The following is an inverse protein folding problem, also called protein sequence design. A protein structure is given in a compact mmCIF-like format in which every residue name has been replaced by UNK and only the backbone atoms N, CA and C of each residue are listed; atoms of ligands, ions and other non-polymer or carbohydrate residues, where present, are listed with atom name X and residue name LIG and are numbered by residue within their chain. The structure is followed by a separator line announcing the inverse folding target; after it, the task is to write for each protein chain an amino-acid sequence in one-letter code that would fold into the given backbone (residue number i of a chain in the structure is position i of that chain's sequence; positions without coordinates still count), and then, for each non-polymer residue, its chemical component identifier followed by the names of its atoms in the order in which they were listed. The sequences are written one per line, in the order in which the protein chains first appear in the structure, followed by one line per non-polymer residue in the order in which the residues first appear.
data_IF_994451848088
#
_entry.id   IF_994451848088
#
_cell.length_a   1.000
_cell.length_b   1.000
_cell.length_c   1.000
_cell.angle_alpha   90.00
_cell.angle_beta   90.00
_cell.angle_gamma   90.00
#
_symmetry.space_group_name_H-M   'P 1'
#
loop_
_entity.id
_entity.type
_entity.pdbx_description
1 polymer ?
#
# COMPACT_ATOMS: atom_id res chain seq x y z
N UNK A 1 13.00 -18.60 9.41
CA UNK A 1 14.00 -18.11 9.86
C UNK A 1 14.14 -17.29 11.16
N UNK A 2 13.98 -17.91 12.66
CA UNK A 2 13.19 -17.38 13.58
C UNK A 2 14.84 -16.24 14.00
N UNK A 3 15.48 -16.56 13.79
CA UNK A 3 17.16 -15.80 14.32
C UNK A 3 16.84 -14.26 13.63
N UNK A 4 16.31 -14.30 12.58
CA UNK A 4 16.06 -12.79 11.65
C UNK A 4 14.86 -11.92 12.52
N UNK A 5 13.18 -12.55 12.74
CA UNK A 5 12.57 -12.27 12.99
C UNK A 5 12.66 -11.82 14.90
N UNK A 6 13.67 -12.68 15.13
CA UNK A 6 13.89 -12.13 16.71
C UNK A 6 14.90 -10.73 17.11
N UNK A 7 15.94 -10.72 15.78
CA UNK A 7 16.32 -9.22 15.59
C UNK A 7 15.82 -8.63 14.85
N UNK A 8 14.75 -8.65 14.44
CA UNK A 8 13.86 -7.43 13.54
C UNK A 8 12.91 -6.83 15.03
N UNK A 9 12.74 -7.96 15.84
CA UNK A 9 11.85 -7.72 17.13
C UNK A 9 12.44 -7.13 18.23
N UNK A 10 14.13 -7.18 18.12
CA UNK A 10 14.50 -6.44 19.12
C UNK A 10 14.71 -4.88 18.61
N UNK A 11 15.46 -4.99 17.41
CA UNK A 11 15.44 -3.65 16.54
C UNK A 11 14.50 -2.55 16.65
N UNK A 12 13.33 -3.48 16.16
CA UNK A 12 11.77 -2.66 16.17
C UNK A 12 11.43 -2.02 17.40
N UNK A 13 11.67 -2.72 18.56
CA UNK A 13 11.68 -2.14 19.96
C UNK A 13 12.58 -1.09 20.63
N UNK A 14 13.42 -1.30 20.01
CA UNK A 14 14.14 0.03 20.70
C UNK A 14 14.22 0.94 19.72
N UNK A 15 13.51 0.47 18.52
CA UNK A 15 12.79 1.97 17.92
C UNK A 15 11.56 2.56 18.12
N UNK A 16 11.02 2.00 19.19
CA UNK A 16 9.53 2.02 20.31
C UNK A 16 8.22 1.69 19.60
N UNK A 17 8.68 0.33 18.61
CA UNK A 17 7.61 0.22 18.23
C UNK A 17 7.15 -1.35 19.36
N UNK A 18 5.96 -1.70 19.46
CA UNK A 18 5.24 -2.66 20.10
C UNK A 18 5.36 -3.27 19.23
N UNK A 19 6.01 -4.96 19.28
CA UNK A 19 5.80 -5.78 18.57
C UNK A 19 5.53 -7.44 19.04
N UNK A 20 4.73 -8.01 18.73
CA UNK A 20 4.35 -9.13 18.27
C UNK A 20 4.80 -9.86 17.26
N UNK A 21 5.30 -11.48 17.22
CA UNK A 21 5.74 -12.64 16.38
C UNK A 21 5.07 -13.76 15.91
N UNK A 22 4.94 -14.05 15.23
CA UNK A 22 4.77 -15.09 14.07
C UNK A 22 5.86 -16.09 13.63
N UNK A 23 5.87 -17.39 14.06
CA UNK A 23 6.73 -17.92 13.01
C UNK A 23 6.78 -19.30 11.89
N UNK A 24 5.39 -18.99 11.64
CA UNK A 24 4.28 -19.24 10.56
C UNK A 24 3.19 -18.64 10.35
N UNK A 25 2.82 -19.35 8.99
CA UNK A 25 1.78 -18.49 8.22
C UNK A 25 0.26 -18.67 8.69
N UNK A 26 0.19 -19.85 9.14
CA UNK A 26 -1.37 -20.09 9.39
C UNK A 26 -1.56 -19.17 11.11
N UNK A 27 -0.04 -19.36 12.16
CA UNK A 27 -0.33 -18.73 13.12
C UNK A 27 -0.32 -17.10 13.26
N UNK A 28 0.60 -16.56 12.00
CA UNK A 28 0.43 -15.25 11.61
C UNK A 28 -0.46 -15.14 11.31
N UNK A 29 -1.43 -15.50 10.27
CA UNK A 29 -2.78 -15.46 9.69
C UNK A 29 -3.77 -14.96 10.65
N UNK A 30 -3.75 -15.97 11.53
CA UNK A 30 -4.58 -16.49 13.02
C UNK A 30 -4.43 -15.19 13.68
N UNK A 31 -3.67 -14.61 13.94
CA UNK A 31 -3.27 -13.69 15.09
C UNK A 31 -3.41 -12.20 14.27
N UNK A 32 -3.10 -11.76 12.83
CA UNK A 32 -3.45 -10.77 12.19
C UNK A 32 -5.05 -10.49 11.77
N UNK A 33 -5.70 -11.82 11.91
CA UNK A 33 -7.46 -11.55 12.11
C UNK A 33 -7.87 -11.08 13.71
N UNK A 34 -7.68 -11.59 14.65
CA UNK A 34 -7.66 -11.60 15.78
C UNK A 34 -8.00 -10.16 16.37
N UNK A 35 -6.41 -9.63 16.34
CA UNK A 35 -5.77 -8.48 17.02
C UNK A 35 -5.76 -7.25 15.88
N UNK A 36 -5.64 -6.36 15.95
CA UNK A 36 -5.75 -5.02 15.38
C UNK A 36 -3.76 -4.60 15.36
N UNK A 37 -3.80 -4.58 14.10
CA UNK A 37 -1.89 -4.06 13.94
C UNK A 37 -2.20 -3.35 13.06
N UNK A 38 -0.85 -2.24 13.32
CA UNK A 38 -1.18 -0.61 12.40
C UNK A 38 -0.05 -0.97 11.16
N UNK A 39 0.98 -2.06 11.26
CA UNK A 39 1.32 -2.84 10.17
C UNK A 39 2.26 -4.46 10.54
N UNK A 40 2.19 -4.79 9.60
CA UNK A 40 2.50 -6.26 9.11
C UNK A 40 3.78 -6.34 8.68
N UNK A 41 4.70 -6.60 9.28
CA UNK A 41 5.95 -7.49 8.07
C UNK A 41 5.99 -9.05 7.83
N UNK A 42 5.52 -9.04 6.94
CA UNK A 42 5.38 -10.76 6.24
C UNK A 42 6.56 -11.08 5.32
N UNK A 43 7.48 -12.00 5.70
CA UNK A 43 7.99 -13.04 5.22
C UNK A 43 7.76 -13.59 4.18
N UNK A 44 7.99 -13.78 2.55
CA UNK A 44 7.22 -14.70 1.46
C UNK A 44 7.69 -15.85 2.28
N UNK A 45 8.62 -16.32 2.71
CA UNK A 45 9.25 -17.69 3.14
C UNK A 45 8.85 -18.40 4.37
N UNK A 46 7.57 -18.74 4.72
CA UNK A 46 6.91 -19.11 5.59
C UNK A 46 6.05 -20.38 5.97
N UNK A 47 6.78 -21.25 6.72
CA UNK A 47 6.07 -22.75 6.89
C UNK A 47 4.43 -22.80 6.94
N UNK A 48 4.06 -23.61 6.68
CA UNK A 48 2.73 -24.16 6.28
C UNK A 48 2.25 -23.71 5.41
N UNK A 49 1.63 -21.95 5.43
CA UNK A 49 1.20 -21.25 4.25
C UNK A 49 2.35 -20.20 3.63
N UNK A 50 2.96 -19.92 2.32
CA UNK A 50 3.51 -19.00 2.49
C UNK A 50 3.20 -17.13 2.16
N UNK A 51 3.55 -16.04 2.28
CA UNK A 51 3.44 -15.03 2.22
C UNK A 51 2.75 -14.26 1.69
N UNK A 52 2.88 -15.07 0.58
CA UNK A 52 1.35 -14.56 -0.53
C UNK A 52 0.26 -15.00 -0.27
N UNK A 53 0.07 -16.04 0.33
CA UNK A 53 -1.45 -16.76 0.86
C UNK A 53 -1.93 -16.30 1.78
N UNK A 54 -0.76 -15.34 2.93
CA UNK A 54 -1.46 -14.99 3.81
C UNK A 54 -1.75 -13.43 3.61
N UNK A 55 -1.24 -12.76 2.94
CA UNK A 55 -1.36 -11.61 2.71
C UNK A 55 -3.16 -11.96 1.70
N UNK A 56 -3.56 -12.48 0.81
CA UNK A 56 -4.08 -12.58 0.28
C UNK A 56 -4.81 -12.71 1.21
N UNK A 57 -5.79 -14.02 2.03
CA UNK A 57 -6.44 -14.08 2.92
C UNK A 57 -6.88 -12.88 3.64
N UNK A 58 -5.57 -12.35 4.30
CA UNK A 58 -5.64 -11.18 5.07
C UNK A 58 -6.14 -9.88 4.36
N UNK A 59 -6.54 -10.04 2.97
CA UNK A 59 -7.16 -9.02 2.00
C UNK A 59 -8.83 -9.31 1.97
N UNK A 60 -8.80 -10.52 2.45
CA UNK A 60 -10.37 -10.50 1.95
C UNK A 60 -11.20 -9.94 3.32
N UNK A 61 -10.52 -9.84 4.48
CA UNK A 61 -10.83 -9.44 5.86
C UNK A 61 -10.41 -8.08 5.99
N UNK A 62 -9.05 -7.24 6.02
CA UNK A 62 -8.81 -6.70 6.63
C UNK A 62 -8.01 -5.80 5.51
N UNK A 63 -7.94 -5.00 5.87
CA UNK A 63 -6.82 -3.27 4.91
C UNK A 63 -5.67 -3.32 5.68
N UNK A 64 -5.09 -3.95 6.87
CA UNK A 64 -4.01 -3.79 7.57
C UNK A 64 -2.47 -3.70 6.51
N UNK A 65 -1.95 -2.47 7.03
CA UNK A 65 -0.65 -2.19 6.04
C UNK A 65 0.16 -3.50 6.00
N UNK A 66 0.74 -4.03 4.77
CA UNK A 66 1.41 -5.44 4.50
C UNK A 66 3.12 -4.59 4.03
N UNK A 67 3.98 -5.00 4.76
CA UNK A 67 5.50 -4.94 3.90
C UNK A 67 5.84 -6.23 3.66
N UNK A 68 6.06 -6.81 2.44
CA UNK A 68 6.22 -8.14 2.05
C UNK A 68 8.04 -8.03 2.49
N UNK A 69 8.73 -9.16 2.99
CA UNK A 69 10.18 -9.33 3.14
C UNK A 69 10.25 -10.71 2.37
N UNK A 70 11.15 -9.98 0.90
CA UNK A 70 11.28 -11.25 -0.11
C UNK A 70 12.82 -11.57 -0.49
N UNK A 71 13.30 -12.17 -1.01
CA UNK A 71 14.04 -12.97 -1.29
C UNK A 71 14.87 -11.84 -2.81
N UNK A 72 16.37 -11.18 -2.99
CA UNK A 72 16.55 -10.74 -4.01
C UNK A 72 16.65 -10.84 -5.52
N UNK A 73 16.50 -13.10 -5.35
CA UNK A 73 16.12 -13.30 -7.06
C UNK A 73 14.54 -13.13 -7.35
N UNK A 74 13.80 -12.62 -6.86
CA UNK A 74 12.35 -13.49 -6.78
C UNK A 74 11.55 -12.30 -7.60
N UNK A 75 11.97 -11.50 -8.44
CA UNK A 75 11.32 -10.31 -9.20
C UNK A 75 9.73 -10.25 -9.73
N UNK A 76 9.77 -12.31 -10.11
CA UNK A 76 8.30 -12.72 -10.50
C UNK A 76 7.65 -12.70 -9.60
N UNK A 77 7.88 -12.90 -8.12
CA UNK A 77 7.03 -12.68 -7.32
C UNK A 77 6.58 -11.20 -6.37
N UNK A 78 7.54 -10.06 -6.87
CA UNK A 78 7.17 -8.59 -6.07
C UNK A 78 6.04 -8.31 -7.27
N UNK A 79 5.88 -9.13 -8.66
CA UNK A 79 4.32 -8.77 -9.36
C UNK A 79 3.52 -9.83 -8.81
N UNK A 80 3.57 -10.69 -8.66
CA UNK A 80 2.50 -11.39 -7.80
C UNK A 80 2.26 -10.79 -6.96
N UNK A 81 3.06 -10.47 -6.01
CA UNK A 81 2.84 -9.87 -4.75
C UNK A 81 1.90 -8.45 -4.65
N UNK A 82 2.35 -7.81 -5.55
CA UNK A 82 1.90 -6.12 -5.81
C UNK A 82 0.30 -7.31 -6.16
N UNK A 83 -0.14 -8.05 -7.46
CA UNK A 83 -1.72 -8.71 -7.89
C UNK A 83 -2.54 -9.17 -6.21
N UNK A 84 -1.49 -9.34 -5.09
CA UNK A 84 -1.87 -9.67 -3.56
C UNK A 84 -2.44 -8.50 -2.92
N UNK A 85 -2.27 -7.52 -2.87
CA UNK A 85 -2.41 -6.05 -2.19
C UNK A 85 -1.29 -6.11 -1.00
N UNK A 86 0.18 -6.46 -0.90
CA UNK A 86 0.48 -5.55 0.00
C UNK A 86 1.04 -3.78 -0.62
N UNK A 87 1.34 -3.54 0.54
CA UNK A 87 1.59 -1.60 0.46
C UNK A 87 2.96 -1.35 -0.17
N UNK A 88 4.02 -2.55 0.41
CA UNK A 88 5.45 -2.63 0.37
C UNK A 88 6.38 -3.75 0.26
N UNK A 89 7.62 -3.19 -0.74
CA UNK A 89 8.13 -5.02 -0.77
C UNK A 89 9.56 -3.91 -0.54
N UNK A 90 9.99 -4.77 0.60
CA UNK A 90 11.69 -4.98 1.25
C UNK A 90 12.92 -6.19 0.53
N UNK A 91 13.80 -6.05 -0.19
CA UNK A 91 14.09 -6.91 -0.53
C UNK A 91 15.10 -7.71 0.47
N UNK A 92 15.54 -9.13 1.13
CA UNK A 92 16.85 -9.31 1.58
C UNK A 92 17.77 -9.94 0.96
N UNK A 93 19.14 -9.35 1.31
CA UNK A 93 19.25 -8.63 2.82
C UNK A 93 19.04 -7.26 2.64
N UNK A 94 18.77 -6.63 3.73
CA UNK A 94 18.43 -4.87 3.80
C UNK A 94 19.25 -4.57 4.98
N UNK A 95 19.01 -3.20 5.12
CA UNK A 95 19.32 -2.34 6.13
C UNK A 95 18.20 -2.30 7.28
N UNK A 96 18.53 -2.09 8.37
CA UNK A 96 17.50 -1.64 9.55
C UNK A 96 16.75 -0.28 9.17
N UNK A 97 17.53 0.75 8.88
CA UNK A 97 17.25 2.15 8.51
C UNK A 97 16.49 2.17 7.49
N UNK A 98 16.49 1.20 6.43
CA UNK A 98 15.90 1.23 5.32
C UNK A 98 13.96 0.51 5.35
N UNK A 99 14.21 -0.51 6.56
CA UNK A 99 13.34 -1.01 7.47
C UNK A 99 12.18 0.33 7.85
N UNK A 100 12.76 0.42 8.29
CA UNK A 100 12.48 1.73 9.76
C UNK A 100 11.68 2.98 8.86
N UNK A 101 12.70 3.82 7.45
CA UNK A 101 12.25 4.50 6.73
C UNK A 101 10.89 3.77 5.90
N UNK A 102 10.57 2.53 5.65
CA UNK A 102 9.73 2.23 5.18
C UNK A 102 8.22 2.15 5.98
N UNK A 103 8.39 1.56 7.26
CA UNK A 103 7.52 1.72 8.38
C UNK A 103 7.12 3.22 8.96
N UNK A 104 8.07 3.98 9.27
CA UNK A 104 7.59 5.09 9.21
C UNK A 104 6.50 6.05 8.01
N UNK A 105 7.12 6.06 6.76
CA UNK A 105 6.16 6.17 5.63
C UNK A 105 5.09 5.88 5.52
N UNK A 106 4.43 4.39 5.83
CA UNK A 106 3.36 3.67 5.42
C UNK A 106 2.32 4.97 7.01
N UNK A 107 3.12 4.37 8.15
CA UNK A 107 2.49 4.93 9.33
C UNK A 107 1.96 6.46 9.74
N UNK A 108 2.84 7.07 8.72
CA UNK A 108 2.21 8.57 8.10
C UNK A 108 1.44 9.01 7.61
N UNK A 109 1.69 8.40 6.80
CA UNK A 109 0.40 8.39 5.18
C UNK A 109 -1.04 8.33 6.40
N UNK A 110 -1.43 6.93 7.41
CA UNK A 110 -2.30 6.44 7.85
C UNK A 110 -2.86 7.75 9.17
N UNK A 111 -2.22 8.39 9.43
CA UNK A 111 -1.92 9.59 10.37
C UNK A 111 -2.64 10.59 9.73
N UNK A 112 -1.89 10.81 8.31
CA UNK A 112 -2.19 12.20 7.98
C UNK A 112 -3.70 12.07 7.32
N UNK A 113 -4.32 11.33 6.99
CA UNK A 113 -5.70 10.70 6.42
C UNK A 113 -6.31 10.86 7.81
N UNK A 114 -6.45 10.38 8.95
CA UNK A 114 -7.09 10.68 9.96
C UNK A 114 -7.37 12.08 10.12
N UNK A 115 -6.47 13.49 9.62
CA UNK A 115 -6.75 14.03 9.73
C UNK A 115 -7.74 15.10 9.17
N UNK A 116 -8.05 14.68 7.58
CA UNK A 116 -8.46 15.56 6.36
C UNK A 116 -10.16 15.12 6.74
N UNK A 117 -10.60 16.14 6.26
CA UNK A 117 -12.25 16.06 6.28
C UNK A 117 -12.78 15.24 5.02
N UNK A 118 -14.30 14.76 4.97
CA UNK A 118 -14.43 13.93 3.43
C UNK A 118 -14.19 14.88 2.45
N UNK A 119 -13.45 14.20 1.06
CA UNK A 119 -13.70 15.11 0.23
C UNK A 119 -13.95 14.72 -0.99
N UNK A 120 -14.00 15.21 -2.17
CA UNK A 120 -14.74 14.26 -3.59
C UNK A 120 -14.50 15.07 -4.60
N UNK A 121 -14.12 14.00 -6.12
CA UNK A 121 -14.19 14.92 -7.28
C UNK A 121 -14.66 13.83 -7.98
N UNK A 122 -15.25 15.09 -9.13
CA UNK A 122 -16.23 13.93 -10.17
C UNK A 122 -17.43 12.96 -9.20
N UNK A 123 -17.17 11.77 -9.28
CA UNK A 123 -17.32 10.55 -8.86
C UNK A 123 -17.16 9.98 -7.84
N UNK A 124 -15.84 10.52 -7.58
CA UNK A 124 -14.96 9.81 -6.44
C UNK A 124 -15.15 10.67 -5.41
N UNK A 125 -15.48 10.01 -4.34
CA UNK A 125 -15.80 10.18 -2.29
C UNK A 125 -14.51 9.71 -1.86
N UNK A 126 -13.93 10.23 -1.08
CA UNK A 126 -12.99 9.70 -0.07
C UNK A 126 -13.33 10.28 1.40
N UNK A 127 -13.31 9.07 2.07
CA UNK A 127 -13.29 9.38 3.45
C UNK A 127 -12.29 8.95 4.29
N UNK A 128 -11.34 9.92 4.78
CA UNK A 128 -10.00 9.45 5.18
C UNK A 128 -10.28 9.12 6.62
N UNK A 129 -11.38 9.51 6.97
CA UNK A 129 -11.51 8.88 8.46
C UNK A 129 -11.54 7.83 8.75
N UNK A 130 -12.04 7.43 7.72
CA UNK A 130 -12.81 6.14 7.85
C UNK A 130 -12.48 5.08 6.79
N UNK A 131 -11.11 5.44 6.08
CA UNK A 131 -10.46 4.62 5.08
C UNK A 131 -11.04 4.13 4.18
N UNK A 132 -12.52 5.16 3.56
CA UNK A 132 -13.27 4.48 2.38
C UNK A 132 -13.47 5.26 1.24
N UNK A 133 -13.60 4.64 0.37
CA UNK A 133 -13.35 5.50 -1.36
C UNK A 133 -15.19 4.59 -1.35
N UNK A 134 -15.88 5.78 -2.36
CA UNK A 134 -16.89 5.31 -2.78
C UNK A 134 -16.77 6.03 -4.22
N UNK A 135 -17.37 4.98 -5.07
CA UNK A 135 -17.29 5.27 -6.72
C UNK A 135 -18.47 5.14 -7.37
N UNK A 136 -19.35 6.03 -7.52
CA UNK A 136 -20.81 6.37 -8.08
C UNK A 136 -21.63 6.28 -6.70
N UNK A 137 -21.30 6.71 -5.76
CA UNK A 137 -21.88 5.80 -4.40
C UNK A 137 -21.73 4.49 -3.97
N UNK A 138 -20.84 3.44 -4.39
CA UNK A 138 -20.75 2.23 -4.34
C UNK A 138 -19.41 2.48 -3.19
N UNK A 139 -19.33 2.02 -2.41
CA UNK A 139 -18.29 1.42 -1.86
C UNK A 139 -17.10 0.50 -2.36
N UNK A 140 -15.88 0.90 -2.87
CA UNK A 140 -14.71 0.28 -3.26
C UNK A 140 -13.97 0.25 -2.22
N UNK A 141 -13.05 -1.32 -2.30
CA UNK A 141 -12.52 -2.29 -1.23
C UNK A 141 -10.71 -1.76 -1.78
N UNK A 142 -10.39 -1.00 -1.40
CA UNK A 142 -8.85 -0.45 -1.97
C UNK A 142 -8.13 -0.69 -0.75
N UNK A 143 -6.61 -1.12 -0.63
CA UNK A 143 -5.41 -1.26 -0.19
C UNK A 143 -4.87 -0.17 0.11
N UNK A 144 -3.94 -0.13 1.38
CA UNK A 144 -3.82 1.34 2.06
C UNK A 144 -3.39 2.38 0.44
N UNK A 145 -2.13 1.44 0.28
CA UNK A 145 -1.24 2.49 -1.25
C UNK A 145 -2.09 2.54 -2.76
N UNK A 146 -2.96 1.95 -2.62
CA UNK A 146 -3.91 2.23 -3.48
C UNK A 146 -4.90 3.35 -3.45
N UNK A 147 -5.19 2.94 -2.03
CA UNK A 147 -6.01 4.26 -1.36
C UNK A 147 -5.47 5.62 -1.36
N UNK A 148 -4.47 5.49 -0.77
CA UNK A 148 -3.28 6.60 -0.81
C UNK A 148 -2.83 7.31 -2.45
N UNK A 149 -2.95 6.61 -3.11
CA UNK A 149 -2.17 7.21 -4.64
C UNK A 149 -3.63 7.67 -5.11
N UNK A 150 -4.99 7.17 -4.62
CA UNK A 150 -6.20 7.65 -5.93
C UNK A 150 -6.68 8.77 -4.85
N UNK A 151 -6.55 8.58 -3.37
CA UNK A 151 -6.28 10.03 -2.46
C UNK A 151 -5.26 11.21 -3.19
N UNK A 152 -4.45 10.84 -3.26
CA UNK A 152 -3.35 11.85 -4.19
C UNK A 152 -4.16 12.43 -5.09
N UNK A 153 -4.55 11.50 -6.17
CA UNK A 153 -4.95 11.95 -7.71
C UNK A 153 -6.44 12.39 -7.00
N UNK A 154 -6.95 12.66 -5.98
CA UNK A 154 -8.45 12.85 -6.04
C UNK A 154 -8.51 14.25 -5.62
N UNK A 155 -7.52 14.57 -4.88
CA UNK A 155 -6.85 15.70 -4.32
C UNK A 155 -6.47 16.91 -5.08
N UNK A 156 -5.80 16.23 -5.99
CA UNK A 156 -5.51 17.23 -7.33
C UNK A 156 -6.25 16.72 -8.43
N UNK A 157 -7.31 16.44 -8.28
CA UNK A 157 -8.35 16.47 -8.99
C UNK A 157 -8.50 17.84 -10.13
N UNK A 158 -8.03 17.39 -11.82
CA UNK A 158 -7.74 18.28 -12.35
C UNK A 158 -6.72 19.21 -12.74
N UNK A 159 -6.06 18.43 -12.11
CA UNK A 159 -4.38 18.92 -12.16
C UNK A 159 -3.35 17.99 -12.13
N UNK A 160 -2.60 18.06 -13.10
CA UNK A 160 -1.45 17.16 -13.40
C UNK A 160 -0.06 16.92 -11.81
N UNK A 161 -0.08 15.46 -11.60
CA UNK A 161 0.65 15.02 -11.10
C UNK A 161 1.74 14.49 -11.58
N UNK A 162 2.87 15.01 -11.03
CA UNK A 162 3.86 14.50 -11.70
C UNK A 162 4.62 13.18 -10.76
N UNK A 163 5.44 12.22 -11.55
CA UNK A 163 5.44 10.94 -11.02
C UNK A 163 6.35 11.16 -9.26
N UNK A 164 7.45 12.16 -9.59
CA UNK A 164 8.05 12.59 -8.52
C UNK A 164 7.37 12.38 -7.46
N UNK A 165 6.32 13.39 -7.69
CA UNK A 165 5.36 13.61 -6.38
C UNK A 165 4.57 12.56 -6.07
N UNK A 166 4.16 11.68 -7.06
CA UNK A 166 3.58 10.49 -6.51
C UNK A 166 4.56 9.25 -5.96
N UNK A 167 5.64 9.08 -6.11
CA UNK A 167 6.38 8.51 -5.68
C UNK A 167 7.34 8.60 -4.53
N UNK A 168 7.50 9.94 -4.04
CA UNK A 168 7.44 10.97 -2.91
C UNK A 168 6.51 10.30 -1.70
N UNK A 169 5.22 11.16 -2.46
CA UNK A 169 3.97 11.24 -1.26
C UNK A 169 3.57 9.53 -0.73
N UNK A 170 3.65 8.53 -1.66
CA UNK A 170 2.48 7.19 -1.74
C UNK A 170 3.58 6.09 -1.73
N UNK A 171 5.24 6.39 -1.66
CA UNK A 171 5.97 5.35 -1.56
C UNK A 171 7.21 6.14 -0.69
N UNK A 172 7.02 7.52 -0.23
CA UNK A 172 8.25 7.91 0.18
C UNK A 172 9.54 7.62 -0.63
N UNK A 173 10.28 9.14 -0.61
CA UNK A 173 11.68 9.11 -1.74
C UNK A 173 12.48 7.86 -1.18
N UNK A 174 12.75 6.85 -2.22
CA UNK A 174 13.96 5.78 -2.51
C UNK A 174 14.04 5.73 -3.62
N UNK A 175 15.64 5.97 -3.45
CA UNK A 175 15.72 5.54 -5.37
C UNK A 175 15.66 4.30 -6.09
N UNK A 176 15.88 3.71 -5.23
CA UNK A 176 15.89 1.96 -5.50
C UNK A 176 14.01 1.91 -5.57
N UNK A 177 12.80 2.35 -5.27
CA UNK A 177 11.90 2.56 -6.05
C UNK A 177 11.30 1.86 -7.18
N UNK A 178 11.44 1.31 -7.94
CA UNK A 178 10.93 0.70 -9.53
C UNK A 178 10.54 1.53 -10.31
N UNK A 179 10.98 2.37 -11.06
CA UNK A 179 9.77 3.64 -11.70
C UNK A 179 8.43 2.87 -12.03
N UNK A 180 8.30 1.90 -12.28
CA UNK A 180 6.94 0.72 -13.10
C UNK A 180 6.23 0.58 -12.05
N UNK A 181 6.57 0.90 -10.56
CA UNK A 181 5.26 0.68 -9.50
C UNK A 181 4.33 1.70 -9.82
N UNK A 182 4.15 3.01 -10.03
CA UNK A 182 3.33 3.66 -10.74
C UNK A 182 2.21 3.04 -11.25
N UNK A 183 2.03 2.82 -12.86
CA UNK A 183 1.84 2.05 -13.60
C UNK A 183 1.16 0.64 -13.12
N UNK A 184 1.80 -0.15 -12.41
CA UNK A 184 1.00 -1.18 -12.06
C UNK A 184 -0.10 -0.72 -10.96
N UNK A 185 0.08 0.12 -9.64
CA UNK A 185 -0.95 0.45 -9.24
C UNK A 185 -2.31 1.44 -9.70
N UNK A 186 -2.32 2.27 -10.79
CA UNK A 186 -2.93 2.61 -11.74
C UNK A 186 -3.78 1.28 -12.64
N UNK A 187 -3.38 0.53 -12.76
CA UNK A 187 -3.60 -0.45 -13.37
C UNK A 187 -5.02 -1.12 -12.38
N UNK A 188 -4.55 -1.27 -11.35
CA UNK A 188 -5.06 -1.71 -9.69
C UNK A 188 -6.17 -1.16 -10.10
N UNK A 189 -5.99 0.33 -9.74
CA UNK A 189 -7.35 1.11 -9.59
C UNK A 189 -8.41 0.99 -10.27
N UNK A 190 -7.92 1.06 -12.07
CA UNK A 190 -8.35 0.87 -13.20
C UNK A 190 -9.30 -0.60 -13.18
N UNK A 191 -8.48 -1.44 -12.99
CA UNK A 191 -9.41 -2.49 -12.71
C UNK A 191 -10.34 -2.64 -11.06
N UNK A 192 -10.28 -1.83 -10.28
CA UNK A 192 -11.14 -2.36 -9.31
C UNK A 192 -12.25 -0.84 -9.42
N UNK A 193 -11.96 -0.31 -9.82
CA UNK A 193 -13.12 0.75 -10.22
C UNK A 193 -13.18 1.20 -11.83
N UNK A 194 -13.85 0.35 -12.58
CA UNK A 194 -14.45 0.33 -13.73
C UNK A 194 -15.30 1.83 -14.20
N UNK A 195 -14.04 2.10 -15.45
CA UNK A 195 -14.87 3.77 -15.61
C UNK A 195 -13.58 5.13 -15.12
N UNK A 196 -13.42 4.75 -14.12
CA UNK A 196 -12.62 5.87 -13.34
C UNK A 196 -11.75 6.26 -14.30
N UNK A 197 -11.31 7.71 -14.65
CA UNK A 197 -10.96 8.39 -15.28
C UNK A 197 -9.60 8.95 -14.63
N UNK A 198 -8.70 8.70 -15.10
CA UNK A 198 -7.08 8.72 -14.42
C UNK A 198 -6.60 8.50 -16.26
N UNK A 199 -6.02 9.42 -16.42
CA UNK A 199 -5.19 9.47 -18.03
C UNK A 199 -3.76 9.58 -17.66
N UNK A 200 -2.90 9.25 -18.57
CA UNK A 200 -1.49 9.54 -18.00
C UNK A 200 -0.79 10.48 -19.43
N UNK A 201 -0.62 11.40 -18.95
CA UNK A 201 -0.07 12.89 -19.64
C UNK A 201 1.68 12.43 -19.88
N UNK A 202 1.88 12.36 -21.31
CA UNK A 202 2.99 12.14 -21.51
C UNK A 202 4.23 11.16 -21.27
N UNK A 203 3.48 10.40 -20.79
CA UNK A 203 4.27 9.51 -20.08
C UNK A 203 4.71 9.75 -18.67
N UNK A 204 4.97 10.33 -18.40
CA UNK A 204 5.45 10.97 -17.27
C UNK A 204 4.45 11.62 -15.79
N UNK A 205 3.19 12.23 -16.29
CA UNK A 205 2.30 12.53 -15.08
C UNK A 205 0.59 12.20 -15.24
N UNK A 206 0.11 12.11 -14.00
CA UNK A 206 -1.19 11.42 -14.40
C UNK A 206 -2.20 12.39 -13.69
N UNK A 207 -3.27 12.38 -14.50
CA UNK A 207 -4.40 13.51 -14.16
C UNK A 207 -5.84 12.38 -13.98
N UNK A 208 -6.26 12.97 -13.09
CA UNK A 208 -7.47 12.45 -12.57
C UNK A 208 -8.75 13.44 -13.24
N UNK A 209 -9.60 13.10 -14.09
CA UNK A 209 -10.77 14.06 -15.30
C UNK A 209 -12.46 13.74 -14.23
N UNK A 210 -12.89 14.42 -13.90
CA UNK A 210 -14.15 14.57 -13.87
C UNK A 210 -14.93 14.62 -15.35
N UNK A 211 -15.90 14.19 -15.61
CA UNK A 211 -16.78 14.29 -16.63
C UNK A 211 -17.83 15.68 -16.68
N UNK A 212 -17.48 16.43 -15.85
CA UNK A 212 -18.02 17.92 -16.06
C UNK A 212 -17.34 19.04 -17.26
N UNK A 213 -16.11 18.30 -18.18
CA UNK A 213 -15.66 18.83 -18.90
C UNK A 213 -16.08 18.90 -20.78
N UNK A 214 -17.21 18.40 -20.69
CA UNK A 214 -17.69 17.93 -22.06
C UNK A 214 -19.14 18.79 -22.41
N UNK A 215 -19.38 20.23 -21.35
CA UNK A 215 -20.72 21.06 -21.82
C UNK A 215 -20.10 22.16 -21.64
N UNK A 216 -19.30 22.84 -22.47
CA UNK A 216 -19.10 24.25 -23.13
C UNK A 216 -18.65 24.29 -24.76
#
# INVERSE_FOLDING_TARGET
EKNMSDLLKLELTHAGYCCDQAYDGEVGLKKALEQEYELILLDLMLPRINGIEVCRRLREIKQTPVIMLTARDEVMDKVNGLQVGADDYLAKPFAMEELLARINALLRRMNFQKALLEYSYGEVKIDPSKHKVFFKDNEVNLTTTEFDLLSLLVQNGGDVVSRNKILDQVWGYDEDVSTNVVEVYIRYLRNKIPGIKIETVRGVCLLYTSDAADEA
#
